data_IF_564847805187
#
_entry.id   IF_564847805187
#
_cell.length_a   1.000
_cell.length_b   1.000
_cell.length_c   1.000
_cell.angle_alpha   90.00
_cell.angle_beta   90.00
_cell.angle_gamma   90.00
#
_symmetry.space_group_name_H-M   'P 1'
#
loop_
_entity.id
_entity.type
_entity.pdbx_description
1 polymer ?
#
# COMPACT_ATOMS: atom_id res chain seq x y z
N UNK A 1 28.48 -13.32 -23.77
CA UNK A 1 28.03 -11.74 -23.68
C UNK A 1 27.31 -11.52 -22.48
N UNK A 2 27.78 -10.67 -21.22
CA UNK A 2 27.08 -10.76 -19.88
C UNK A 2 26.26 -9.50 -20.02
N UNK A 3 24.97 -10.14 -20.44
CA UNK A 3 23.94 -8.92 -20.37
C UNK A 3 23.91 -7.91 -18.82
N UNK A 4 24.94 -7.12 -18.74
CA UNK A 4 24.43 -5.98 -17.66
C UNK A 4 22.92 -5.67 -17.22
N UNK A 5 22.89 -6.31 -15.74
CA UNK A 5 21.40 -5.83 -15.15
C UNK A 5 21.55 -4.20 -14.87
N UNK A 6 20.88 -3.50 -15.95
CA UNK A 6 20.64 -2.12 -15.45
C UNK A 6 19.43 -1.76 -14.97
N UNK A 7 19.75 -2.07 -13.44
CA UNK A 7 18.74 -1.34 -12.54
C UNK A 7 18.75 -0.04 -12.27
N UNK A 8 17.05 0.57 -11.93
CA UNK A 8 17.55 1.51 -10.83
C UNK A 8 17.15 1.23 -9.55
N UNK A 9 17.66 1.40 -8.91
CA UNK A 9 17.70 1.16 -7.27
C UNK A 9 16.72 2.66 -6.89
N UNK A 10 15.76 2.52 -6.28
CA UNK A 10 14.63 3.33 -5.70
C UNK A 10 15.30 3.18 -4.21
N UNK A 11 15.47 4.16 -2.87
CA UNK A 11 15.30 3.93 -1.90
C UNK A 11 14.08 4.52 -0.69
N UNK A 12 13.09 4.08 -0.79
CA UNK A 12 12.01 5.15 -0.34
C UNK A 12 11.96 4.66 1.49
N UNK A 13 12.09 5.46 2.28
CA UNK A 13 12.44 5.62 3.55
C UNK A 13 10.66 6.11 3.83
N UNK A 14 9.58 5.54 4.08
CA UNK A 14 8.34 6.09 4.75
C UNK A 14 8.80 6.49 6.05
N UNK A 15 8.49 7.32 6.58
CA UNK A 15 8.10 7.43 8.31
C UNK A 15 6.95 8.23 8.14
N UNK A 16 6.03 7.24 8.91
CA UNK A 16 4.77 7.08 9.82
C UNK A 16 4.96 7.67 11.08
N UNK A 17 4.95 8.80 11.71
CA UNK A 17 5.09 9.47 12.59
C UNK A 17 3.54 10.14 12.97
N UNK A 18 2.55 9.16 13.83
CA UNK A 18 1.29 9.87 14.04
C UNK A 18 0.03 8.92 14.68
N UNK A 19 -0.57 9.49 15.56
CA UNK A 19 -1.93 8.92 16.25
C UNK A 19 -2.64 8.06 15.33
N UNK A 20 -2.82 6.33 15.05
CA UNK A 20 -3.41 6.18 14.06
C UNK A 20 -4.30 4.94 14.92
N UNK A 21 -5.65 5.51 14.58
CA UNK A 21 -6.69 4.99 14.78
C UNK A 21 -7.01 4.05 13.98
N UNK A 22 -6.95 2.62 13.99
CA UNK A 22 -7.57 1.65 13.04
C UNK A 22 -6.19 0.86 12.11
N UNK A 23 -5.82 0.00 12.49
CA UNK A 23 -4.77 -0.48 11.43
C UNK A 23 -5.46 -1.34 10.18
N UNK A 24 -5.12 -0.61 9.26
CA UNK A 24 -5.81 -0.79 8.06
C UNK A 24 -4.70 -0.87 7.06
N UNK A 25 -4.15 -1.27 6.05
CA UNK A 25 -3.03 -1.67 4.86
C UNK A 25 -3.48 -0.15 4.38
N UNK A 26 -3.10 1.17 4.76
CA UNK A 26 -4.07 2.06 3.87
C UNK A 26 -2.87 2.71 3.40
N UNK A 27 -2.73 2.48 1.99
CA UNK A 27 -1.42 2.87 1.59
C UNK A 27 -1.53 4.14 0.41
N UNK A 28 -0.85 5.34 0.62
CA UNK A 28 -0.65 6.79 0.11
C UNK A 28 0.47 6.21 -1.28
N UNK A 29 0.22 5.95 -2.04
CA UNK A 29 1.22 5.58 -3.40
C UNK A 29 0.98 6.89 -4.32
N UNK A 30 1.27 7.71 -4.25
CA UNK A 30 1.73 8.72 -5.09
C UNK A 30 2.24 8.60 -6.49
N UNK A 31 1.67 8.24 -7.72
CA UNK A 31 2.73 7.89 -8.75
C UNK A 31 2.58 6.73 -9.23
N UNK A 32 1.91 5.47 -8.33
CA UNK A 32 1.50 4.36 -8.92
C UNK A 32 1.33 4.22 -10.23
N UNK A 33 1.11 4.60 -10.79
CA UNK A 33 0.34 4.91 -12.77
C UNK A 33 1.00 5.53 -13.36
N UNK A 34 2.48 5.98 -12.63
CA UNK A 34 3.52 7.01 -13.80
C UNK A 34 3.78 5.98 -14.77
N UNK A 35 4.08 6.54 -15.32
CA UNK A 35 4.34 5.60 -17.06
C UNK A 35 5.93 5.99 -17.14
N UNK A 36 6.52 4.61 -17.19
CA UNK A 36 7.80 4.23 -17.48
C UNK A 36 8.62 3.65 -18.82
N UNK A 37 9.50 4.04 -18.73
CA UNK A 37 10.17 3.22 -20.34
C UNK A 37 10.28 1.24 -20.03
N UNK A 38 9.87 0.79 -20.77
CA UNK A 38 9.71 -0.70 -21.09
C UNK A 38 11.18 -1.41 -20.89
N UNK A 39 11.33 -2.32 -19.48
CA UNK A 39 12.48 -2.98 -19.62
C UNK A 39 13.19 -2.15 -18.10
N UNK A 40 12.47 -1.60 -17.28
CA UNK A 40 12.99 -0.41 -16.58
C UNK A 40 12.80 -1.72 -15.37
N UNK A 41 14.17 -1.87 -14.29
CA UNK A 41 13.40 -2.80 -13.45
C UNK A 41 13.63 -1.88 -11.95
N UNK A 42 13.25 -1.68 -11.06
CA UNK A 42 13.03 -0.79 -10.06
C UNK A 42 12.95 -2.01 -8.29
N UNK A 43 14.15 -1.45 -7.64
CA UNK A 43 13.90 -1.60 -6.30
C UNK A 43 13.64 -1.07 -5.59
N UNK A 44 12.42 -1.16 -4.37
CA UNK A 44 12.25 -0.11 -3.59
C UNK A 44 12.77 -0.83 -1.92
N UNK A 45 13.12 -0.02 -1.06
CA UNK A 45 13.27 -0.63 0.36
C UNK A 45 12.47 0.53 1.31
N UNK A 46 11.81 0.17 1.52
CA UNK A 46 10.83 0.81 2.44
C UNK A 46 11.36 0.72 3.92
N UNK A 47 10.92 1.83 4.75
CA UNK A 47 10.82 1.25 6.32
C UNK A 47 9.82 2.42 6.46
N UNK A 48 8.87 1.71 7.39
CA UNK A 48 7.31 2.58 7.78
C UNK A 48 7.31 2.67 9.26
N UNK A 49 6.94 3.54 10.00
CA UNK A 49 6.54 3.13 11.03
C UNK A 49 4.96 4.08 11.77
N UNK A 50 4.21 3.38 12.10
CA UNK A 50 2.78 3.13 12.33
C UNK A 50 2.47 3.36 13.93
N UNK A 51 1.99 4.54 14.66
CA UNK A 51 1.71 4.19 15.91
C UNK A 51 0.51 4.59 16.06
N UNK A 52 -0.57 4.41 17.12
CA UNK A 52 -1.91 4.68 17.40
C UNK A 52 -2.60 3.58 18.23
N UNK A 53 -3.99 4.01 17.97
CA UNK A 53 -4.44 3.05 18.98
C UNK A 53 -5.21 1.99 18.36
N UNK A 54 -5.54 0.79 19.06
CA UNK A 54 -6.53 -0.23 17.56
C UNK A 54 -7.56 -0.28 18.89
N UNK A 55 -8.29 -0.26 17.37
CA UNK A 55 -9.91 -0.89 18.29
C UNK A 55 -9.71 -2.90 17.93
N UNK A 56 -9.88 -3.95 18.68
CA UNK A 56 -10.28 -4.92 18.70
C UNK A 56 -11.67 -4.77 18.16
N UNK A 57 -12.23 -6.08 18.01
CA UNK A 57 -13.38 -6.81 17.93
C UNK A 57 -14.06 -6.93 19.20
N UNK A 58 -14.61 -6.10 19.84
CA UNK A 58 -15.75 -6.00 21.19
C UNK A 58 -16.02 -7.25 21.56
N UNK A 59 -15.85 -8.33 20.87
CA UNK A 59 -15.93 -10.41 21.77
C UNK A 59 -14.73 -10.27 21.91
N UNK A 60 -13.87 -9.40 21.94
CA UNK A 60 -12.15 -9.80 22.52
C UNK A 60 -12.44 -9.16 23.72
N UNK A 61 -11.82 -9.84 24.50
CA UNK A 61 -11.45 -9.28 26.57
C UNK A 61 -10.30 -8.18 26.50
N UNK A 62 -10.09 -6.79 25.16
CA UNK A 62 -9.39 -6.29 24.70
C UNK A 62 -9.58 -5.11 24.92
N UNK A 63 -9.36 -3.93 25.70
CA UNK A 63 -9.49 -2.16 25.72
C UNK A 63 -8.23 -1.62 26.11
N UNK A 64 -8.74 -0.47 25.46
CA UNK A 64 -7.40 0.53 25.99
C UNK A 64 -6.27 0.26 25.09
N UNK A 65 -6.12 0.01 23.67
CA UNK A 65 -5.10 -0.82 22.88
C UNK A 65 -4.61 -0.26 22.47
N UNK A 66 -2.82 0.34 22.33
CA UNK A 66 -2.49 0.88 21.70
C UNK A 66 -1.13 -0.09 20.89
N UNK A 67 -0.59 0.51 19.78
CA UNK A 67 0.35 -0.50 19.12
C UNK A 67 1.13 0.52 18.50
N UNK A 68 2.69 -0.05 18.34
CA UNK A 68 3.38 0.42 17.45
C UNK A 68 4.01 -0.51 16.11
N UNK A 69 3.93 0.05 15.25
CA UNK A 69 4.39 -0.95 13.96
C UNK A 69 5.25 -0.36 13.46
N UNK A 70 6.22 -1.39 13.20
CA UNK A 70 7.23 -1.19 12.23
C UNK A 70 7.17 -1.72 10.84
N UNK A 71 7.54 -1.53 9.84
CA UNK A 71 7.56 -2.33 8.48
C UNK A 71 8.79 -2.29 7.95
N UNK A 72 9.90 -3.42 7.28
CA UNK A 72 10.74 -3.07 6.45
C UNK A 72 10.17 -4.17 5.42
N UNK A 73 10.00 -3.28 4.09
CA UNK A 73 9.63 -3.86 2.80
C UNK A 73 10.93 -3.56 1.71
N UNK A 74 10.68 -5.15 1.12
CA UNK A 74 11.49 -4.94 -0.14
C UNK A 74 10.44 -5.55 -0.88
N UNK A 75 10.26 -4.47 -2.25
CA UNK A 75 9.94 -4.85 -3.40
C UNK A 75 10.33 -4.33 -4.75
N UNK A 76 10.56 -5.30 -5.64
CA UNK A 76 11.09 -5.23 -7.07
C UNK A 76 9.62 -5.28 -7.68
N UNK A 77 10.15 -4.22 -8.95
CA UNK A 77 9.05 -3.73 -9.69
C UNK A 77 9.67 -3.86 -11.04
N UNK A 78 9.37 -4.43 -12.37
CA UNK A 78 9.40 -4.26 -13.89
C UNK A 78 8.37 -3.29 -14.45
N UNK A 79 8.72 -2.66 -15.72
CA UNK A 79 8.36 -2.21 -17.02
C UNK A 79 8.06 -3.73 -17.73
N UNK A 80 6.57 -3.59 -18.53
CA UNK A 80 6.75 -4.57 -19.52
C UNK A 80 5.71 -3.81 -20.37
N UNK A 81 6.01 -4.38 -21.43
CA UNK A 81 5.23 -4.06 -22.58
C UNK A 81 3.97 -5.45 -22.80
N UNK A 82 2.69 -4.36 -22.84
CA UNK A 82 1.72 -5.79 -22.68
C UNK A 82 0.58 -5.03 -23.51
N UNK A 83 0.35 -5.77 -25.06
CA UNK A 83 -0.28 -5.39 -25.18
C UNK A 83 0.12 -3.92 -26.52
N UNK A 84 0.97 -3.76 -26.83
CA UNK A 84 1.55 -2.26 -26.94
C UNK A 84 1.50 -0.98 -25.78
N UNK A 85 1.02 -1.90 -24.80
CA UNK A 85 0.70 -0.89 -23.80
C UNK A 85 1.52 -1.06 -22.16
N UNK A 86 1.90 0.16 -21.89
CA UNK A 86 3.26 0.30 -20.82
C UNK A 86 2.37 0.01 -19.51
N UNK A 87 2.85 -1.34 -19.05
CA UNK A 87 2.50 -2.32 -17.98
C UNK A 87 3.51 -2.20 -16.90
N UNK A 88 3.73 -2.48 -15.50
CA UNK A 88 4.51 -2.71 -14.56
C UNK A 88 4.13 -3.95 -13.43
N UNK A 89 5.01 -5.02 -13.24
CA UNK A 89 4.71 -5.76 -12.56
C UNK A 89 5.20 -5.51 -11.11
N UNK A 90 4.68 -5.88 -9.93
CA UNK A 90 5.86 -5.70 -8.26
C UNK A 90 5.28 -6.85 -7.88
N UNK A 91 6.58 -7.16 -6.87
CA UNK A 91 5.95 -8.00 -6.22
C UNK A 91 6.88 -6.99 -4.68
N UNK A 92 6.38 -7.72 -3.44
CA UNK A 92 6.45 -6.82 -2.51
C UNK A 92 6.47 -8.22 -1.10
N UNK A 93 7.81 -7.53 -0.41
CA UNK A 93 8.16 -8.74 0.78
C UNK A 93 7.74 -7.58 2.04
N UNK A 94 7.06 -8.04 2.60
CA UNK A 94 6.88 -7.10 4.39
C UNK A 94 7.59 -8.01 5.38
N UNK A 95 8.66 -7.20 5.95
CA UNK A 95 9.23 -8.06 7.74
C UNK A 95 8.65 -6.75 8.43
N UNK A 96 7.65 -7.10 9.10
CA UNK A 96 6.91 -6.50 10.41
C UNK A 96 7.33 -6.82 11.81
N UNK A 97 7.51 -5.48 12.60
CA UNK A 97 7.71 -5.50 14.27
C UNK A 97 6.37 -5.25 14.73
N UNK A 98 5.71 -5.80 15.36
CA UNK A 98 4.49 -4.95 16.47
C UNK A 98 5.28 -5.05 17.81
N UNK A 99 4.61 -4.22 18.36
CA UNK A 99 4.29 -4.05 19.89
C UNK A 99 2.93 -3.26 20.30
N UNK A 100 2.24 -4.39 21.08
CA UNK A 100 0.87 -4.04 20.88
C UNK A 100 0.55 -3.88 22.65
N UNK A 101 0.58 -2.67 23.52
CA UNK A 101 -0.29 -3.04 24.88
C UNK A 101 -1.54 -2.52 24.94
N UNK A 102 -2.36 -3.01 26.04
CA UNK A 102 -3.44 -2.87 26.21
C UNK A 102 -3.67 -4.01 27.70
N UNK A 103 -5.45 -3.80 28.40
CA UNK A 103 -5.99 -4.29 29.07
C UNK A 103 -6.95 -5.87 28.73
N UNK A 104 -5.85 -7.12 28.72
CA UNK A 104 -6.96 -8.32 28.40
C UNK A 104 -7.03 -9.02 30.01
N UNK A 105 -8.70 -9.23 29.98
CA UNK A 105 -8.86 -9.49 30.80
C UNK A 105 -9.00 -8.92 32.22
N UNK A 106 -9.21 -7.26 32.18
CA UNK A 106 -8.56 -6.51 33.32
C UNK A 106 -7.67 -6.29 33.57
N UNK A 107 -7.05 -7.05 33.18
CA UNK A 107 -5.01 -7.04 33.74
C UNK A 107 -4.31 -6.66 32.34
N UNK A 108 -2.98 -5.61 32.75
CA UNK A 108 -2.09 -4.93 31.56
C UNK A 108 -1.71 -6.48 31.23
N UNK A 109 -1.70 -5.88 29.33
CA UNK A 109 -1.08 -7.09 28.48
C UNK A 109 -0.17 -6.58 27.79
N UNK A 110 0.97 -6.90 27.03
CA UNK A 110 1.98 -6.74 26.19
C UNK A 110 2.16 -7.87 25.43
N UNK A 111 2.05 -7.24 24.28
CA UNK A 111 2.45 -8.30 22.91
C UNK A 111 3.29 -7.86 21.64
N UNK A 112 4.58 -8.59 21.86
CA UNK A 112 5.67 -8.11 20.55
C UNK A 112 5.52 -9.54 19.54
N UNK A 113 5.13 -8.73 18.52
CA UNK A 113 5.47 -9.97 17.02
C UNK A 113 6.69 -9.14 16.14
N UNK A 114 7.46 -10.11 15.55
CA UNK A 114 8.61 -10.17 14.51
C UNK A 114 8.45 -11.16 13.45
N UNK A 115 8.43 -10.62 12.34
CA UNK A 115 8.44 -11.78 11.12
C UNK A 115 7.79 -11.25 9.89
N UNK A 116 7.77 -11.92 8.74
CA UNK A 116 7.41 -11.75 7.63
C UNK A 116 5.59 -11.82 7.36
N UNK A 117 5.02 -10.74 7.15
CA UNK A 117 3.61 -10.31 6.25
C UNK A 117 3.60 -10.88 5.28
N UNK A 118 1.91 -10.68 4.79
CA UNK A 118 1.77 -11.30 3.61
C UNK A 118 2.76 -10.76 2.24
N UNK A 119 2.57 -11.13 1.62
CA UNK A 119 3.17 -10.70 0.47
C UNK A 119 2.67 -9.96 -0.54
N UNK A 120 2.92 -9.21 -1.31
CA UNK A 120 1.94 -8.35 -2.45
C UNK A 120 2.52 -8.74 -3.70
N UNK A 121 1.80 -8.46 -4.74
CA UNK A 121 2.04 -8.81 -6.27
C UNK A 121 1.01 -7.77 -6.67
N UNK A 122 1.25 -6.71 -7.61
CA UNK A 122 0.67 -6.28 -8.57
C UNK A 122 1.16 -6.19 -9.85
N UNK A 123 -0.28 -6.42 -10.85
CA UNK A 123 -0.44 -5.78 -12.44
C UNK A 123 -1.15 -4.30 -12.65
N UNK A 124 -0.15 -3.22 -13.03
CA UNK A 124 -1.02 -2.71 -13.62
C UNK A 124 -0.54 -2.13 -14.90
N UNK A 125 -1.71 -1.88 -15.73
CA UNK A 125 -1.65 -1.08 -16.95
C UNK A 125 -2.01 0.28 -17.41
N UNK A 126 -1.18 0.52 -17.86
CA UNK A 126 -1.89 2.05 -18.83
C UNK A 126 -2.37 1.79 -19.90
N UNK A 127 -4.01 2.27 -20.09
CA UNK A 127 -5.06 1.51 -20.75
C UNK A 127 -5.43 2.64 -21.70
N UNK A 128 -4.82 4.24 -21.61
CA UNK A 128 -5.05 5.17 -22.16
C UNK A 128 -3.96 6.23 -22.00
N UNK A 129 -3.34 7.08 -23.21
CA UNK A 129 -2.31 8.08 -23.24
C UNK A 129 -0.92 7.20 -23.71
N UNK A 130 0.02 7.02 -22.78
CA UNK A 130 1.36 6.93 -23.43
C UNK A 130 1.30 5.35 -23.75
N UNK A 131 1.85 4.91 -24.90
CA UNK A 131 2.31 3.76 -25.32
C UNK A 131 3.53 3.23 -24.73
N UNK A 132 3.65 1.75 -24.70
CA UNK A 132 5.05 0.87 -23.92
C UNK A 132 6.07 1.75 -24.96
N UNK A 133 7.00 2.34 -24.46
CA UNK A 133 8.20 2.85 -25.11
C UNK A 133 9.60 2.32 -24.34
N UNK A 134 10.44 2.40 -25.57
CA UNK A 134 12.19 1.97 -24.60
C UNK A 134 12.64 3.51 -24.41
N UNK A 135 13.39 3.32 -23.73
CA UNK A 135 14.12 4.33 -23.11
C UNK A 135 14.56 5.10 -23.57
N UNK A 136 15.19 4.85 -24.97
CA UNK A 136 15.43 6.41 -26.26
C UNK A 136 14.30 6.61 -26.84
N UNK A 137 13.51 5.75 -26.98
CA UNK A 137 12.02 6.89 -27.63
C UNK A 137 11.19 7.41 -26.77
N UNK A 138 11.04 7.01 -25.39
CA UNK A 138 10.63 7.66 -24.33
C UNK A 138 11.14 8.78 -23.84
N UNK A 139 12.40 9.20 -23.91
CA UNK A 139 13.14 9.84 -23.77
C UNK A 139 12.93 11.30 -24.61
N UNK A 140 12.60 10.93 -25.61
CA UNK A 140 12.25 12.18 -27.25
C UNK A 140 11.15 12.35 -27.29
N UNK A 141 9.59 11.56 -26.20
CA UNK A 141 8.50 11.72 -26.71
C UNK A 141 7.67 13.07 -25.55
N UNK A 142 6.95 13.85 -26.36
CA UNK A 142 6.55 14.50 -24.77
C UNK A 142 5.11 13.90 -23.89
N UNK A 143 5.24 13.95 -22.72
CA UNK A 143 4.32 13.02 -21.94
C UNK A 143 3.00 13.30 -22.32
N UNK A 144 2.29 12.60 -22.36
CA UNK A 144 0.76 12.66 -22.49
C UNK A 144 0.50 13.45 -21.67
N UNK A 145 -1.18 14.07 -22.06
CA UNK A 145 -1.58 15.00 -21.02
C UNK A 145 -2.65 14.36 -19.87
N UNK A 146 -3.27 13.29 -20.74
CA UNK A 146 -4.29 12.19 -20.00
C UNK A 146 -3.66 11.00 -20.03
N UNK A 147 -3.19 9.93 -18.64
CA UNK A 147 -3.36 8.97 -19.02
C UNK A 147 -4.70 8.17 -17.65
N UNK A 148 -5.19 6.62 -18.24
CA UNK A 148 -6.30 6.07 -17.78
C UNK A 148 -4.98 4.83 -17.58
N UNK A 149 -5.23 4.14 -16.24
CA UNK A 149 -4.80 3.26 -16.15
C UNK A 149 -5.60 2.13 -15.32
N UNK A 150 -5.35 1.15 -15.15
CA UNK A 150 -6.03 0.13 -14.35
C UNK A 150 -5.26 -1.23 -13.47
N UNK A 151 -5.67 -1.63 -12.42
CA UNK A 151 -4.08 -2.76 -11.82
C UNK A 151 -5.37 -3.24 -10.59
N UNK A 152 -4.72 -4.71 -10.86
CA UNK A 152 -5.22 -6.00 -9.86
C UNK A 152 -4.03 -5.71 -8.71
N UNK A 153 -4.10 -5.58 -7.85
CA UNK A 153 -3.21 -5.78 -6.24
C UNK A 153 -3.57 -7.20 -6.04
N UNK A 154 -3.01 -7.99 -5.55
CA UNK A 154 -2.94 -8.86 -4.49
C UNK A 154 -2.55 -9.19 -3.53
N UNK A 155 -2.52 -9.76 -2.01
CA UNK A 155 -2.51 -9.91 -0.93
C UNK A 155 -2.27 -11.57 -0.70
N UNK A 156 -1.34 -11.99 -0.90
CA UNK A 156 -1.02 -13.79 -0.46
C UNK A 156 -1.49 -13.95 0.92
N UNK A 157 -1.89 -14.97 1.43
CA UNK A 157 -1.41 -15.24 2.74
C UNK A 157 -0.49 -16.07 3.28
N UNK A 158 1.09 -15.81 2.70
CA UNK A 158 2.36 -15.88 3.10
C UNK A 158 3.12 -15.61 4.25
N UNK A 159 1.85 -14.45 4.85
CA UNK A 159 2.51 -13.98 6.70
C UNK A 159 2.85 -14.92 7.80
N UNK A 160 3.19 -14.81 8.42
CA UNK A 160 3.24 -15.52 9.70
C UNK A 160 1.74 -15.58 10.43
N UNK A 161 0.88 -16.68 10.98
CA UNK A 161 0.24 -16.63 11.00
C UNK A 161 0.16 -17.85 12.24
N UNK A 162 -0.57 -17.80 13.60
CA UNK A 162 -1.17 -18.58 14.46
C UNK A 162 -2.59 -18.72 15.08
N UNK A 163 -3.58 -19.73 14.70
CA UNK A 163 -4.59 -19.36 14.45
C UNK A 163 -5.02 -19.96 16.46
N UNK A 164 -4.13 -19.91 17.39
CA UNK A 164 -4.27 -19.68 18.88
C UNK A 164 -3.66 -18.51 19.25
N UNK A 165 -3.48 -17.11 18.67
CA UNK A 165 -3.03 -16.07 18.66
C UNK A 165 -4.01 -14.97 18.40
N UNK A 166 -4.18 -14.17 19.25
CA UNK A 166 -5.16 -12.69 18.46
C UNK A 166 -4.72 -11.96 17.83
N UNK A 167 -3.04 -11.64 18.17
CA UNK A 167 -2.64 -10.63 16.79
C UNK A 167 -1.11 -11.64 15.90
N UNK A 168 -1.47 -11.57 14.72
CA UNK A 168 -1.10 -12.17 13.90
C UNK A 168 -0.10 -11.20 13.08
N UNK A 169 1.07 -11.27 12.15
CA UNK A 169 1.16 -11.07 11.08
C UNK A 169 0.67 -10.91 9.50
N UNK A 170 0.25 -12.06 9.29
CA UNK A 170 -0.10 -12.81 8.43
C UNK A 170 -1.57 -12.45 8.67
N UNK A 171 -2.43 -12.92 7.93
CA UNK A 171 -4.11 -12.77 7.73
C UNK A 171 -4.75 -14.04 7.50
N UNK A 172 -4.15 -14.54 7.05
CA UNK A 172 -3.86 -16.08 6.62
C UNK A 172 -5.61 -16.15 5.90
N UNK A 173 -5.61 -14.96 4.97
CA UNK A 173 -6.71 -15.19 3.60
C UNK A 173 -6.00 -14.58 2.51
N UNK A 174 -6.57 -14.30 1.31
CA UNK A 174 -6.08 -13.53 0.23
C UNK A 174 -7.04 -12.69 0.20
N UNK A 175 -6.49 -10.98 -0.10
CA UNK A 175 -7.38 -10.18 -0.74
C UNK A 175 -6.77 -9.37 -1.78
N UNK A 176 -7.82 -9.20 -2.53
CA UNK A 176 -7.26 -8.71 -4.44
C UNK A 176 -8.31 -7.24 -4.34
N UNK A 177 -7.33 -6.29 -5.15
CA UNK A 177 -7.61 -4.84 -4.85
C UNK A 177 -7.46 -4.60 -6.86
N UNK A 178 -8.75 -4.56 -6.93
CA UNK A 178 -9.01 -4.06 -8.49
C UNK A 178 -9.53 -2.38 -8.27
N UNK A 179 -9.02 -1.65 -9.17
CA UNK A 179 -8.35 -0.21 -8.82
C UNK A 179 -8.03 0.61 -10.35
N UNK A 180 -9.16 1.20 -10.47
CA UNK A 180 -8.69 2.91 -11.72
C UNK A 180 -8.45 3.55 -11.30
N UNK A 181 -7.46 4.32 -12.38
CA UNK A 181 -6.36 5.69 -11.98
C UNK A 181 -7.12 6.23 -13.36
N UNK A 182 -7.14 7.45 -13.20
CA UNK A 182 -6.75 8.83 -14.05
C UNK A 182 -6.00 9.77 -13.34
N UNK A 183 -5.02 9.85 -14.57
CA UNK A 183 -3.89 11.31 -14.20
C UNK A 183 -3.96 11.92 -15.49
N UNK A 184 -3.79 13.26 -14.67
CA UNK A 184 -3.90 14.31 -15.74
C UNK A 184 -2.53 14.99 -15.16
N UNK A 185 -1.24 15.78 -16.44
CA UNK A 185 -0.40 16.33 -16.22
C UNK A 185 -0.21 17.20 -17.04
N UNK A 186 -0.17 18.38 -16.25
CA UNK A 186 -0.38 19.84 -16.49
C UNK A 186 1.28 20.59 -16.11
N UNK A 187 2.03 20.97 -17.18
CA UNK A 187 3.64 21.27 -16.91
C UNK A 187 4.56 20.63 -16.09
N UNK A 188 4.38 21.49 -14.50
CA UNK A 188 4.91 20.29 -13.21
C UNK A 188 4.03 20.03 -12.58
N UNK A 189 2.47 19.70 -12.92
CA UNK A 189 1.73 19.29 -11.75
C UNK A 189 1.42 18.08 -12.21
N UNK A 190 1.21 17.05 -11.78
CA UNK A 190 0.11 16.11 -11.94
C UNK A 190 -0.77 15.62 -10.61
N UNK A 191 -1.89 15.91 -11.15
CA UNK A 191 -3.29 15.38 -10.35
C UNK A 191 -3.58 13.72 -10.80
N UNK A 192 -4.01 12.99 -9.88
CA UNK A 192 -4.28 11.81 -10.04
C UNK A 192 -5.67 11.20 -8.60
N UNK A 193 -5.93 10.31 -9.31
CA UNK A 193 -7.84 9.87 -8.61
C UNK A 193 -7.04 8.52 -8.87
N UNK A 194 -7.88 7.32 -7.84
CA UNK A 194 -7.15 6.63 -7.94
C UNK A 194 -8.72 6.32 -7.37
N UNK A 195 -9.57 5.08 -8.00
CA UNK A 195 -10.76 4.31 -7.47
C UNK A 195 -10.60 3.06 -6.99
N UNK A 196 -11.00 1.96 -6.22
CA UNK A 196 -10.89 0.65 -5.71
C UNK A 196 -11.48 0.13 -5.12
N UNK A 197 -11.61 -1.06 -4.90
CA UNK A 197 -12.32 -2.09 -4.37
C UNK A 197 -11.49 -2.96 -3.49
N UNK A 198 -10.94 -3.40 -2.20
CA UNK A 198 -10.46 -4.28 -1.46
C UNK A 198 -12.17 -5.81 -1.31
N UNK A 199 -11.40 -6.75 -1.93
CA UNK A 199 -12.00 -8.01 -1.70
C UNK A 199 -11.92 -9.32 -1.05
N UNK A 200 -11.83 -9.88 -0.21
CA UNK A 200 -11.39 -10.54 1.01
C UNK A 200 -12.30 -11.98 0.57
N UNK A 201 -10.50 -13.17 0.84
CA UNK A 201 -11.69 -13.98 1.02
C UNK A 201 -11.94 -14.75 2.61
N UNK A 202 -12.70 -15.53 3.18
CA UNK A 202 -12.48 -15.64 4.53
C UNK A 202 -11.33 -16.41 5.03
N UNK A 203 -11.06 -16.04 6.43
CA UNK A 203 -9.96 -16.67 7.22
C UNK A 203 -10.84 -17.77 8.16
N UNK A 204 -10.57 -19.30 7.47
CA UNK A 204 -11.40 -20.29 8.06
C UNK A 204 -10.70 -20.98 9.24
N UNK A 205 -9.66 -20.56 9.37
CA UNK A 205 -8.93 -21.09 10.80
C UNK A 205 -8.55 -19.30 11.65
N UNK A 206 -9.76 -19.19 12.07
CA UNK A 206 -9.39 -17.75 12.47
C UNK A 206 -9.64 -17.80 14.41
N UNK A 207 -8.79 -17.09 15.01
CA UNK A 207 -8.43 -17.38 16.51
C UNK A 207 -9.89 -18.14 17.43
N UNK A 208 -9.56 -18.89 18.09
CA UNK A 208 -10.33 -20.20 18.30
C UNK A 208 -11.12 -21.20 17.79
N UNK A 209 -10.72 -21.09 16.35
CA UNK A 209 -11.56 -22.21 15.51
C UNK A 209 -12.62 -21.39 14.67
N UNK A 210 -12.74 -20.32 14.33
CA UNK A 210 -13.73 -19.39 14.15
C UNK A 210 -13.56 -19.49 12.72
N UNK A 211 -14.39 -18.81 11.69
CA UNK A 211 -14.44 -18.56 10.68
C UNK A 211 -14.66 -16.86 10.51
N UNK A 212 -13.90 -16.58 9.84
CA UNK A 212 -13.64 -14.67 9.61
C UNK A 212 -13.85 -14.21 8.25
N UNK A 213 -15.02 -13.60 8.08
CA UNK A 213 -15.36 -13.28 6.67
C UNK A 213 -15.02 -11.50 6.71
N UNK A 214 -15.34 -10.59 5.83
CA UNK A 214 -15.24 -9.37 5.26
C UNK A 214 -15.49 -8.70 4.30
N UNK A 215 -17.10 -7.59 4.72
CA UNK A 215 -17.12 -6.72 3.48
C UNK A 215 -16.07 -6.54 2.59
N UNK A 216 -16.18 -6.02 1.22
CA UNK A 216 -15.47 -5.30 0.51
C UNK A 216 -14.88 -3.85 1.25
N UNK A 217 -14.22 -2.92 1.24
CA UNK A 217 -14.12 -1.76 1.41
C UNK A 217 -13.60 -1.01 0.30
N UNK A 218 -14.17 -0.19 -0.45
CA UNK A 218 -14.57 0.79 -1.13
C UNK A 218 -13.19 1.69 -0.83
N UNK A 219 -12.30 2.26 -2.01
CA UNK A 219 -11.00 3.43 -1.37
C UNK A 219 -11.25 4.56 -2.96
N UNK A 220 -11.04 5.34 -2.31
CA UNK A 220 -10.66 6.50 -3.52
C UNK A 220 -9.46 7.47 -2.49
N UNK A 221 -8.34 7.30 -3.59
CA UNK A 221 -7.15 8.36 -3.64
C UNK A 221 -7.43 9.69 -4.66
N UNK A 222 -6.83 10.57 -4.08
CA UNK A 222 -6.36 11.89 -4.88
C UNK A 222 -5.42 12.09 -4.36
N UNK A 223 -4.43 12.78 -5.76
CA UNK A 223 -2.92 13.07 -5.15
C UNK A 223 -2.59 14.20 -6.28
N UNK A 224 -2.39 15.30 -5.71
CA UNK A 224 -1.48 16.62 -6.56
C UNK A 224 0.22 16.91 -6.16
N UNK A 225 0.58 16.38 -6.93
CA UNK A 225 2.31 16.81 -7.20
C UNK A 225 2.89 17.53 -8.12
N UNK A 226 3.66 18.40 -7.10
CA UNK A 226 4.20 19.60 -8.09
C UNK A 226 6.11 18.95 -8.48
N UNK A 227 6.41 19.20 -9.63
CA UNK A 227 7.38 18.67 -9.72
C UNK A 227 8.47 20.00 -10.02
N UNK A 228 9.27 20.16 -9.17
CA UNK A 228 10.27 21.00 -9.50
C UNK A 228 11.33 21.04 -10.73
N UNK A 229 12.20 19.66 -10.40
CA UNK A 229 12.87 19.21 -11.56
C UNK A 229 12.90 17.48 -11.56
N UNK A 230 13.55 16.83 -12.78
CA UNK A 230 13.73 15.58 -12.68
C UNK A 230 14.20 15.09 -11.29
N UNK A 231 13.14 14.00 -10.85
CA UNK A 231 12.95 13.35 -9.63
C UNK A 231 12.79 14.46 -8.18
N UNK A 232 13.04 15.52 -8.69
CA UNK A 232 12.53 16.30 -6.83
C UNK A 232 11.17 16.80 -7.25
N UNK A 233 10.25 16.40 -6.43
CA UNK A 233 8.89 16.14 -6.81
C UNK A 233 7.94 16.82 -5.16
N UNK A 234 7.48 17.27 -4.55
CA UNK A 234 6.21 17.22 -3.50
C UNK A 234 5.01 16.89 -3.87
N UNK A 235 4.23 16.21 -3.33
CA UNK A 235 2.65 15.46 -3.57
C UNK A 235 1.77 15.85 -1.68
N UNK A 236 0.79 16.23 -2.19
CA UNK A 236 -0.55 16.49 -1.23
C UNK A 236 -1.49 15.20 -1.95
N UNK A 237 -1.68 14.31 -0.76
CA UNK A 237 -2.45 12.93 -0.71
C UNK A 237 -3.67 13.20 0.27
N UNK A 238 -4.97 12.48 -0.28
CA UNK A 238 -5.80 12.18 0.29
C UNK A 238 -6.55 10.91 -0.04
N UNK A 239 -7.02 10.17 0.91
CA UNK A 239 -7.74 8.61 0.73
C UNK A 239 -8.49 9.05 1.74
N UNK A 240 -9.98 7.88 0.85
CA UNK A 240 -11.13 7.73 1.71
C UNK A 240 -11.11 5.71 1.37
N UNK A 241 -11.82 5.79 2.75
CA UNK A 241 -12.51 4.25 3.24
C UNK A 241 -13.70 4.00 3.21
N UNK A 242 -13.88 3.12 2.76
CA UNK A 242 -15.75 2.71 2.90
C UNK A 242 -16.20 1.05 2.86
N UNK A 243 -16.57 1.35 3.94
CA UNK A 243 -16.71 -0.53 4.58
C UNK A 243 -16.18 -1.42 5.06
N UNK A 244 -15.97 -3.20 4.65
CA UNK A 244 -14.92 -3.66 5.43
C UNK A 244 -15.48 -4.19 6.83
N UNK A 245 -17.03 -4.07 7.25
CA UNK A 245 -17.69 -4.71 8.33
C UNK A 245 -17.00 -6.47 8.11
N UNK A 246 -16.81 -6.75 9.29
CA UNK A 246 -16.29 -7.96 9.54
C UNK A 246 -17.10 -8.98 9.93
N UNK A 247 -17.31 -9.82 10.02
CA UNK A 247 -18.14 -11.01 10.47
C UNK A 247 -17.51 -12.52 10.84
N UNK A 248 -17.57 -12.93 12.45
CA UNK A 248 -17.60 -13.93 12.96
C UNK A 248 -18.63 -15.00 13.00
N UNK A 249 -18.16 -16.34 12.33
CA UNK A 249 -19.08 -17.11 12.45
C UNK A 249 -20.55 -16.44 11.90
N UNK A 250 -20.89 -15.85 10.86
CA UNK A 250 -21.88 -14.99 10.37
C UNK A 250 -22.14 -14.08 11.04
N UNK A 251 -22.03 -13.85 12.80
CA UNK A 251 -22.11 -12.87 13.22
C UNK A 251 -21.21 -11.75 12.86
N UNK A 252 -22.29 -10.63 12.62
CA UNK A 252 -21.61 -9.07 11.95
C UNK A 252 -20.91 -8.03 13.50
N UNK A 253 -20.06 -7.60 13.03
CA UNK A 253 -19.13 -7.24 13.98
C UNK A 253 -19.62 -5.27 13.74
N UNK A 254 -19.14 -4.34 14.84
CA UNK A 254 -19.13 -3.26 14.93
C UNK A 254 -17.94 -2.31 14.65
N UNK A 255 -17.48 -2.96 13.52
CA UNK A 255 -15.98 -2.65 12.93
C UNK A 255 -15.87 -2.12 11.14
N UNK A 256 -17.35 -1.33 11.05
CA UNK A 256 -17.67 -0.63 9.91
C UNK A 256 -16.61 0.17 9.66
N UNK A 257 -15.82 0.66 8.19
CA UNK A 257 -15.30 1.39 8.42
C UNK A 257 -15.42 2.97 7.75
N UNK A 258 -15.60 4.08 7.84
CA UNK A 258 -15.81 4.79 7.58
C UNK A 258 -14.64 6.27 7.61
N UNK A 259 -13.33 6.01 7.09
CA UNK A 259 -12.12 6.60 7.36
C UNK A 259 -11.55 7.59 6.45
N UNK A 260 -10.93 8.39 6.82
CA UNK A 260 -10.07 9.36 5.64
C UNK A 260 -8.45 9.54 6.39
N UNK A 261 -7.60 9.73 5.23
CA UNK A 261 -5.81 9.64 5.58
C UNK A 261 -5.70 11.46 5.08
N UNK A 262 -5.48 12.01 5.39
CA UNK A 262 -4.32 12.90 4.78
C UNK A 262 -2.97 12.83 4.55
N UNK A 263 -2.17 13.12 3.53
CA UNK A 263 -0.91 13.16 3.73
C UNK A 263 0.09 13.62 2.66
N UNK A 264 1.65 14.05 2.77
CA UNK A 264 2.49 15.02 2.16
C UNK A 264 3.81 13.46 1.70
N UNK A 265 4.11 13.42 0.18
CA UNK A 265 5.08 12.87 0.30
C UNK A 265 6.39 13.43 -0.43
N UNK A 266 7.53 13.93 -0.06
CA UNK A 266 8.61 14.69 -0.72
C UNK A 266 9.98 13.35 -1.45
N UNK A 267 9.98 13.62 -2.76
CA UNK A 267 10.82 12.71 -2.93
C UNK A 267 12.28 13.75 -3.90
N UNK A 268 12.97 13.01 -3.26
CA UNK A 268 15.21 13.80 -3.45
C UNK A 268 15.67 12.58 -4.38
N UNK A 269 16.14 13.23 -5.57
CA UNK A 269 16.58 12.27 -6.46
C UNK A 269 18.46 12.55 -5.52
N UNK A 270 18.79 11.35 -5.36
CA UNK A 270 20.04 11.19 -4.72
C UNK A 270 21.59 11.38 -6.02
N UNK A 271 20.78 10.20 -7.10
CA UNK A 271 21.75 10.19 -8.34
C UNK A 271 20.88 10.23 -9.57
N UNK A 272 20.94 9.58 -10.40
CA UNK A 272 20.40 9.51 -12.13
C UNK A 272 20.02 8.28 -11.80
N UNK A 273 19.90 7.67 -11.09
CA UNK A 273 19.52 6.01 -10.40
C UNK A 273 18.71 5.64 -8.94
N UNK A 274 18.74 6.63 -8.10
CA UNK A 274 18.43 7.08 -7.22
C UNK A 274 18.07 7.95 -6.62
N UNK A 275 16.53 7.42 -5.57
CA UNK A 275 15.96 8.62 -5.40
C UNK A 275 15.68 8.15 -3.70
N UNK A 276 15.35 9.24 -2.63
CA UNK A 276 14.73 8.95 -1.37
C UNK A 276 13.44 9.84 -1.88
N UNK A 277 12.64 8.54 -0.66
CA UNK A 277 10.99 9.26 -0.87
C UNK A 277 11.30 9.55 0.77
N UNK A 278 10.49 11.10 1.24
CA UNK A 278 9.83 10.89 2.79
C UNK A 278 8.40 10.88 1.91
N UNK A 279 7.57 10.47 3.21
CA UNK A 279 6.18 10.31 3.21
C UNK A 279 5.61 10.69 4.78
N UNK A 280 4.77 11.22 5.40
CA UNK A 280 3.97 11.04 6.00
C UNK A 280 2.38 11.35 6.22
N UNK A 281 2.06 11.03 7.07
CA UNK A 281 0.41 10.85 6.63
C UNK A 281 0.15 11.02 8.24
N UNK A 282 -1.64 11.34 8.46
CA UNK A 282 -2.38 11.14 9.41
C UNK A 282 -4.10 11.06 8.88
N UNK A 283 -4.37 10.63 9.97
CA UNK A 283 -6.05 10.08 9.84
C UNK A 283 -6.82 11.44 10.10
N UNK A 284 -7.38 11.72 9.26
CA UNK A 284 -8.83 13.06 9.45
C UNK A 284 -9.62 12.80 9.63
N UNK A 285 -10.11 11.79 9.48
CA UNK A 285 -11.49 11.61 10.50
C UNK A 285 -11.64 9.89 10.04
N UNK A 286 -12.13 9.16 11.55
CA UNK A 286 -12.39 8.05 12.34
C UNK A 286 -13.26 7.80 12.30
#
# INVERSE_FOLDING_TARGET
MHKTFRGLVSLTLLVFALPVSRLGAQELEPGAYTVSPVGINVLNLTYGLSTGDVTFDPSLPVEEASARIQVFSMAAARSINLAGRSATALVAFPLMGGHVTGIYLGQPAEVRRTGFGDMRVRLGVNLYGEPARRLPEFAKTARSKLNVGASVMMVLPTGQYDPNRIINLGLNRAAFKPEAAIIRNFERWMFEIYGGAWLFTSNDDFFGGHTRSQDPILSLQFSLRRTFRPGLWISGNANFYRGGRTHVDDLAKLDFQSNSRVGATLAVPITRRNAFRLAVSQGAYT
#
